data_IF_239921667959
#
_entry.id   IF_239921667959
#
_cell.length_a   1.000
_cell.length_b   1.000
_cell.length_c   1.000
_cell.angle_alpha   90.00
_cell.angle_beta   90.00
_cell.angle_gamma   90.00
#
_symmetry.space_group_name_H-M   'P 1'
#
loop_
_entity.id
_entity.type
_entity.pdbx_description
1 polymer ?
#
# COMPACT_ATOMS: atom_id res chain seq x y z
N UNK A 1 13.76 25.67 -44.04
CA UNK A 1 14.79 25.53 -43.08
C UNK A 1 14.25 25.21 -41.87
N UNK A 2 13.19 26.35 -41.31
CA UNK A 2 12.42 26.52 -40.15
C UNK A 2 11.99 25.62 -39.60
N UNK A 3 10.68 25.06 -40.53
CA UNK A 3 9.35 23.75 -40.20
C UNK A 3 10.37 22.93 -40.03
N UNK A 4 11.60 22.09 -40.44
CA UNK A 4 12.32 21.28 -39.96
C UNK A 4 12.80 21.02 -38.37
N UNK A 5 13.43 22.18 -38.19
CA UNK A 5 13.44 22.23 -36.71
C UNK A 5 12.61 22.22 -36.01
N UNK A 6 11.00 22.65 -36.22
CA UNK A 6 10.05 22.63 -35.31
C UNK A 6 9.34 20.95 -34.72
N UNK A 7 9.58 19.86 -35.68
CA UNK A 7 9.42 18.84 -35.92
C UNK A 7 10.45 17.83 -34.82
N UNK A 8 11.75 18.56 -35.26
CA UNK A 8 13.06 17.92 -34.10
C UNK A 8 12.34 18.53 -32.33
N UNK A 9 12.10 19.57 -32.33
CA UNK A 9 12.18 20.15 -31.22
C UNK A 9 10.49 19.39 -30.49
N UNK A 10 9.34 19.60 -31.09
CA UNK A 10 8.43 18.88 -30.54
C UNK A 10 8.82 17.24 -30.21
N UNK A 11 9.63 16.73 -30.93
CA UNK A 11 9.83 15.12 -30.46
C UNK A 11 10.92 15.23 -28.81
N UNK A 12 11.67 15.89 -29.01
CA UNK A 12 12.75 16.51 -27.85
C UNK A 12 11.84 16.69 -26.91
N UNK A 13 10.62 17.05 -26.69
CA UNK A 13 9.58 18.41 -26.41
C UNK A 13 9.01 16.98 -25.16
N UNK A 14 8.77 15.64 -26.15
CA UNK A 14 8.10 14.60 -25.41
C UNK A 14 9.14 13.33 -24.76
N UNK A 15 10.53 13.36 -24.96
CA UNK A 15 11.15 12.90 -24.07
C UNK A 15 11.70 14.16 -22.73
N UNK A 16 11.06 15.29 -22.42
CA UNK A 16 11.24 15.40 -20.77
C UNK A 16 9.98 15.46 -20.06
N UNK A 17 8.85 13.95 -20.42
CA UNK A 17 8.04 13.93 -19.53
C UNK A 17 8.31 12.79 -18.54
N UNK A 18 8.99 13.56 -17.83
CA UNK A 18 9.39 12.67 -16.77
C UNK A 18 8.68 12.35 -15.93
N UNK A 19 8.51 11.10 -15.53
CA UNK A 19 7.31 10.37 -14.61
C UNK A 19 7.40 10.89 -13.37
N UNK A 20 6.13 11.69 -12.90
CA UNK A 20 5.96 12.60 -11.84
C UNK A 20 6.03 11.41 -10.77
N UNK A 21 6.63 11.07 -9.88
CA UNK A 21 6.29 10.57 -8.36
C UNK A 21 5.86 10.87 -7.48
N UNK A 22 4.86 9.98 -6.90
CA UNK A 22 3.70 10.87 -6.02
C UNK A 22 4.52 11.10 -4.70
N UNK A 23 4.50 12.32 -4.32
CA UNK A 23 5.15 12.60 -2.91
C UNK A 23 4.40 11.89 -1.98
N UNK A 24 5.24 11.55 -0.88
CA UNK A 24 4.44 10.92 0.20
C UNK A 24 4.68 11.62 1.31
N UNK A 25 3.54 11.66 1.64
CA UNK A 25 3.04 13.16 3.15
C UNK A 25 4.22 12.72 4.11
N UNK A 26 3.71 11.06 4.47
CA UNK A 26 4.40 10.82 6.28
C UNK A 26 4.53 9.45 5.66
N UNK A 27 6.23 9.22 6.43
CA UNK A 27 6.80 7.64 6.03
C UNK A 27 7.20 7.40 7.45
N UNK A 28 6.69 6.41 7.98
CA UNK A 28 6.92 5.93 9.54
C UNK A 28 7.32 4.28 9.70
N UNK A 29 8.69 4.42 10.23
CA UNK A 29 9.20 2.53 10.53
C UNK A 29 8.59 2.62 11.90
N UNK A 30 7.98 1.33 11.64
CA UNK A 30 7.33 0.32 12.72
C UNK A 30 7.77 -1.07 12.61
N UNK A 31 7.33 -1.25 14.41
CA UNK A 31 7.24 -3.16 14.16
C UNK A 31 5.63 -3.45 13.85
N UNK A 32 5.69 -4.40 12.83
CA UNK A 32 4.01 -4.50 12.26
C UNK A 32 4.08 -6.10 12.99
N UNK A 33 2.74 -6.47 12.90
CA UNK A 33 2.41 -7.34 13.42
C UNK A 33 0.67 -7.29 12.26
N UNK A 34 1.27 -8.25 11.36
CA UNK A 34 0.35 -8.25 10.63
C UNK A 34 -0.34 -9.79 10.14
N UNK A 35 -1.09 -10.67 11.09
CA UNK A 35 -1.73 -11.70 11.23
C UNK A 35 -3.03 -11.73 10.63
N UNK A 36 -3.05 -12.96 9.90
CA UNK A 36 -4.51 -13.36 9.22
C UNK A 36 -4.77 -15.16 9.27
N UNK A 37 -5.55 -15.45 8.49
CA UNK A 37 -5.28 -17.13 8.79
C UNK A 37 -4.08 -17.50 7.47
N UNK A 38 -4.20 -16.58 6.61
CA UNK A 38 -2.70 -17.16 5.46
C UNK A 38 -1.78 -16.38 5.22
N UNK A 39 -1.91 -15.09 6.00
CA UNK A 39 -0.62 -14.30 6.17
C UNK A 39 -0.09 -14.15 7.69
N UNK A 40 1.57 -14.63 8.23
CA UNK A 40 1.57 -14.10 9.39
C UNK A 40 3.05 -13.03 9.35
N UNK A 41 2.80 -12.35 9.67
CA UNK A 41 4.40 -11.24 10.31
C UNK A 41 4.70 -10.67 11.82
N UNK A 42 5.93 -10.47 11.68
CA UNK A 42 6.16 -9.92 12.78
C UNK A 42 7.58 -9.44 12.52
N UNK A 43 7.40 -8.40 12.04
CA UNK A 43 8.48 -8.09 11.43
C UNK A 43 9.05 -6.15 11.43
N UNK A 44 9.74 -6.15 10.81
CA UNK A 44 9.82 -4.14 10.90
C UNK A 44 9.49 -4.18 9.28
N UNK A 45 8.96 -2.79 9.40
CA UNK A 45 8.22 -1.97 8.03
C UNK A 45 8.10 -0.66 8.09
N UNK A 46 7.28 -0.77 7.25
CA UNK A 46 6.93 0.71 6.86
C UNK A 46 5.50 0.99 6.52
N UNK A 47 4.80 2.07 7.34
CA UNK A 47 3.70 2.50 6.87
C UNK A 47 3.57 4.17 6.27
N UNK A 48 3.55 4.27 4.98
CA UNK A 48 4.02 5.62 4.25
C UNK A 48 2.56 6.08 3.93
N UNK A 49 2.14 7.08 4.19
CA UNK A 49 0.74 7.77 3.86
C UNK A 49 1.05 8.90 2.69
N UNK A 50 -0.07 8.51 1.51
CA UNK A 50 0.45 9.27 0.48
C UNK A 50 -1.23 9.88 0.14
N UNK A 51 -2.01 10.65 -0.20
CA UNK A 51 -3.33 11.50 -0.67
C UNK A 51 -4.15 10.87 -0.94
N UNK A 52 -3.53 9.30 -1.74
CA UNK A 52 -4.65 8.83 -2.27
C UNK A 52 -4.50 7.23 -1.65
N UNK A 53 -3.39 6.78 -0.83
CA UNK A 53 -3.57 5.35 -0.72
C UNK A 53 -2.36 5.30 0.44
N UNK A 54 -2.60 4.40 1.38
CA UNK A 54 -1.49 3.67 2.69
C UNK A 54 -0.59 2.59 1.59
N UNK A 55 0.89 2.92 1.84
CA UNK A 55 1.66 1.77 1.37
C UNK A 55 2.71 1.31 2.92
N UNK A 56 2.22 -0.14 2.77
CA UNK A 56 2.48 -1.09 3.86
C UNK A 56 3.56 -1.76 3.60
N UNK A 57 4.70 -1.78 4.17
CA UNK A 57 5.92 -2.32 3.32
C UNK A 57 6.72 -3.29 4.69
N UNK A 58 6.59 -4.77 4.74
CA UNK A 58 6.98 -5.50 5.86
C UNK A 58 8.39 -6.02 5.48
N UNK A 59 9.38 -5.89 5.71
CA UNK A 59 10.87 -6.30 5.76
C UNK A 59 11.05 -7.63 6.54
N UNK A 60 11.84 -9.09 5.97
CA UNK A 60 12.40 -9.74 6.80
C UNK A 60 13.44 -10.07 6.08
N UNK A 61 14.77 -9.48 6.86
CA UNK A 61 16.31 -9.59 6.58
C UNK A 61 16.62 -8.73 5.43
N UNK A 62 16.15 -7.52 5.40
CA UNK A 62 16.26 -6.53 3.96
C UNK A 62 15.58 -6.88 3.02
N UNK A 63 14.86 -8.06 2.96
CA UNK A 63 13.99 -8.19 1.90
C UNK A 63 12.73 -8.16 1.84
N UNK A 64 11.78 -7.60 1.01
CA UNK A 64 10.13 -7.11 0.91
C UNK A 64 9.40 -8.32 1.09
N UNK A 65 8.52 -8.63 2.29
CA UNK A 65 8.35 -10.32 2.34
C UNK A 65 6.22 -9.91 2.37
N UNK A 66 5.75 -8.34 2.29
CA UNK A 66 4.71 -7.93 2.09
C UNK A 66 4.77 -6.58 1.83
N UNK A 67 4.37 -6.21 0.49
CA UNK A 67 4.17 -4.81 0.04
C UNK A 67 2.59 -4.72 -0.34
N UNK A 68 1.80 -4.21 -0.05
CA UNK A 68 0.40 -3.54 0.41
C UNK A 68 0.33 -1.93 -0.11
N UNK A 69 -0.48 -1.67 -1.73
CA UNK A 69 -1.09 -0.35 -1.24
C UNK A 69 -2.21 -0.57 -0.96
N UNK A 70 -2.86 0.30 -0.05
CA UNK A 70 -4.65 0.44 0.54
C UNK A 70 -4.97 1.72 0.36
N UNK A 71 -5.67 1.53 -1.04
CA UNK A 71 -6.93 2.51 -1.39
C UNK A 71 -8.11 2.62 -0.82
N UNK A 72 -9.06 3.74 -0.74
CA UNK A 72 -10.36 3.63 -0.15
C UNK A 72 -11.09 1.98 -0.18
N UNK A 73 -11.34 1.75 -2.02
CA UNK A 73 -11.51 1.00 -2.59
C UNK A 73 -11.42 -0.49 -2.89
N UNK A 74 -9.64 -0.82 -2.96
CA UNK A 74 -9.22 -1.64 -3.46
C UNK A 74 -7.92 -1.56 -2.85
N UNK A 75 -7.13 -2.89 -2.47
CA UNK A 75 -6.18 -3.25 -2.04
C UNK A 75 -4.96 -4.04 -2.91
N UNK A 76 -4.21 -3.39 -3.70
CA UNK A 76 -3.06 -3.91 -4.17
C UNK A 76 -2.07 -4.90 -3.88
N UNK A 77 -1.73 -5.90 -3.73
CA UNK A 77 -0.20 -6.65 -3.45
C UNK A 77 0.44 -6.54 -4.88
N UNK A 78 1.31 -5.81 -4.49
CA UNK A 78 2.30 -5.02 -5.78
C UNK A 78 1.91 -4.52 -6.60
N UNK A 79 2.80 -3.92 -7.81
CA UNK A 79 1.97 -3.35 -9.02
C UNK A 79 0.70 -4.00 -10.17
N UNK A 80 0.69 -5.24 -9.85
CA UNK A 80 -0.17 -6.33 -10.87
C UNK A 80 -0.94 -6.71 -10.15
N UNK A 81 -1.49 -6.76 -8.83
CA UNK A 81 -2.43 -8.06 -8.33
C UNK A 81 -3.06 -7.25 -7.53
N UNK A 82 -4.10 -5.93 -7.74
CA UNK A 82 -5.64 -5.56 -7.28
C UNK A 82 -6.62 -6.32 -7.00
N UNK A 83 -6.52 -6.13 -6.04
CA UNK A 83 -8.43 -6.53 -5.66
C UNK A 83 -9.23 -5.62 -5.02
N UNK A 84 -10.07 -5.32 -5.40
CA UNK A 84 -11.56 -4.69 -4.25
C UNK A 84 -11.74 -5.12 -3.20
N UNK A 85 -12.21 -4.57 -2.13
CA UNK A 85 -11.99 -4.33 -0.77
C UNK A 85 -12.53 -6.10 -0.58
N UNK A 86 -13.68 -6.14 -1.33
CA UNK A 86 -14.84 -7.21 -0.59
C UNK A 86 -13.68 -8.40 -1.24
N UNK A 87 -13.41 -8.50 -2.38
CA UNK A 87 -12.26 -10.03 -2.56
C UNK A 87 -10.85 -9.91 -1.79
N UNK A 88 -10.19 -8.76 -1.15
CA UNK A 88 -9.45 -8.58 -0.25
C UNK A 88 -9.81 -9.54 1.14
N UNK A 89 -10.88 -9.15 1.50
CA UNK A 89 -11.54 -9.40 2.54
C UNK A 89 -11.40 -10.74 2.98
N UNK A 90 -12.33 -11.50 1.76
CA UNK A 90 -12.98 -13.12 1.35
C UNK A 90 -11.50 -13.56 1.62
N UNK A 91 -10.55 -13.20 0.87
CA UNK A 91 -9.28 -14.12 0.68
C UNK A 91 -8.06 -14.24 1.84
N UNK A 92 -7.87 -12.75 1.98
CA UNK A 92 -7.32 -12.35 3.90
C UNK A 92 -7.70 -12.03 4.34
N UNK A 93 -8.66 -12.11 4.71
CA UNK A 93 -9.48 -11.18 6.49
C UNK A 93 -10.74 -12.56 6.36
N UNK A 94 -11.83 -11.66 6.75
CA UNK A 94 -12.70 -11.97 7.05
C UNK A 94 -13.99 -11.60 5.99
N UNK A 95 -14.92 -12.63 5.64
CA UNK A 95 -15.96 -12.08 4.61
C UNK A 95 -16.77 -10.78 5.06
N UNK A 96 -17.58 -10.83 6.57
CA UNK A 96 -18.28 -10.14 7.19
C UNK A 96 -17.44 -8.83 7.49
N UNK A 97 -16.53 -8.43 6.99
CA UNK A 97 -15.65 -6.75 7.48
C UNK A 97 -16.45 -6.31 6.46
N UNK A 98 -16.92 -5.08 6.93
CA UNK A 98 -16.73 -3.87 5.87
C UNK A 98 -15.68 -3.81 5.01
N UNK A 99 -16.39 -2.91 3.53
CA UNK A 99 -15.39 -3.34 2.53
C UNK A 99 -14.22 -2.24 2.91
N UNK A 100 -14.73 -1.31 3.60
CA UNK A 100 -13.30 -0.01 3.94
C UNK A 100 -12.99 -0.12 4.99
N UNK A 101 -12.71 -1.62 5.46
CA UNK A 101 -11.95 -1.65 7.23
C UNK A 101 -10.89 -1.79 7.06
N UNK A 102 -9.96 -2.26 6.11
CA UNK A 102 -8.40 -1.95 6.25
C UNK A 102 -7.96 -0.93 6.04
N UNK A 103 -8.50 0.02 4.75
CA UNK A 103 -8.34 1.20 4.77
C UNK A 103 -8.53 2.25 6.11
N UNK A 104 -10.17 2.28 6.62
CA UNK A 104 -10.21 2.74 7.65
C UNK A 104 -9.27 2.53 9.02
N UNK A 105 -9.03 1.36 9.51
CA UNK A 105 -7.89 0.89 9.86
C UNK A 105 -6.33 1.27 10.00
N UNK A 106 -5.96 1.30 8.59
CA UNK A 106 -4.51 2.22 8.34
C UNK A 106 -4.90 4.18 8.77
N UNK A 107 -5.87 4.58 8.44
CA UNK A 107 -6.10 5.80 8.13
C UNK A 107 -5.93 6.17 9.91
N UNK A 108 -6.06 5.58 10.58
CA UNK A 108 -6.26 5.38 12.45
C UNK A 108 -4.29 5.87 12.85
N UNK A 109 -3.99 6.94 13.76
CA UNK A 109 -3.02 6.95 14.42
C UNK A 109 -2.35 5.47 15.17
N UNK A 110 -3.07 5.29 15.69
CA UNK A 110 -2.93 3.92 16.50
C UNK A 110 -4.16 2.22 15.98
N UNK A 111 -3.37 2.08 15.37
CA UNK A 111 -3.61 1.46 14.23
C UNK A 111 -3.05 -0.21 15.35
N UNK A 112 -4.30 -0.54 15.98
CA UNK A 112 -4.56 -1.72 16.48
C UNK A 112 -6.03 -2.52 16.42
N UNK A 113 -6.03 -3.68 15.74
CA UNK A 113 -7.50 -4.67 15.17
C UNK A 113 -7.27 -5.51 16.00
N UNK A 114 -7.58 -6.82 16.61
CA UNK A 114 -7.69 -8.07 17.06
C UNK A 114 -9.18 -8.71 17.26
N UNK A 115 -8.99 -9.63 16.31
CA UNK A 115 -10.49 -10.71 16.34
C UNK A 115 -9.45 -11.83 16.34
N UNK A 116 -10.65 -12.95 17.41
CA UNK A 116 -9.98 -13.70 17.80
C UNK A 116 -10.93 -15.18 16.85
N UNK A 117 -12.00 -14.70 16.68
CA UNK A 117 -13.25 -15.60 15.90
C UNK A 117 -12.40 -15.82 14.47
N UNK A 118 -11.44 -14.31 13.73
CA UNK A 118 -11.18 -15.04 12.46
C UNK A 118 -10.02 -15.07 12.47
N UNK A 119 -9.29 -15.41 13.92
CA UNK A 119 -7.54 -15.51 14.42
C UNK A 119 -7.08 -14.33 13.30
N UNK A 120 -7.46 -12.75 13.46
CA UNK A 120 -6.79 -11.73 12.77
C UNK A 120 -6.02 -11.07 13.92
N UNK A 121 -4.54 -10.42 14.03
CA UNK A 121 -4.30 -9.35 14.62
C UNK A 121 -3.04 -8.66 13.38
N UNK A 122 -3.71 -7.34 13.59
CA UNK A 122 -3.11 -6.15 12.83
C UNK A 122 -2.86 -5.15 14.28
N UNK A 123 -1.84 -4.76 14.02
CA UNK A 123 -1.24 -3.64 15.05
C UNK A 123 0.31 -3.40 14.41
N UNK A 124 0.23 -1.84 14.53
CA UNK A 124 1.80 -0.97 13.78
C UNK A 124 2.15 -0.58 15.31
N UNK A 125 3.32 -0.78 15.57
CA UNK A 125 4.18 -0.20 16.54
C UNK A 125 4.91 0.66 16.29
N UNK A 126 4.61 2.23 16.19
CA UNK A 126 5.52 2.92 15.52
C UNK A 126 7.07 3.14 16.30
N UNK A 127 8.04 2.95 15.39
CA UNK A 127 9.66 3.66 16.53
C UNK A 127 9.67 4.55 17.15
#
# INVERSE_FOLDING_TARGET
MLKKYLLIISVYALLIQGCATKQAKVSQSATIIFKTPVMKFYDKGFVTRYDEYIHLQIFNIGMVVLDLKIYEDEVCKSSFECLNNKEFNLKYLAKDYDDKFLYNLFLKDNIRFKDKTNNIFIKVTKD
#
